data_IF_017737383590
#
_entry.id   IF_017737383590
#
_cell.length_a   1.000
_cell.length_b   1.000
_cell.length_c   1.000
_cell.angle_alpha   90.00
_cell.angle_beta   90.00
_cell.angle_gamma   90.00
#
_symmetry.space_group_name_H-M   'P 1'
#
loop_
_entity.id
_entity.type
_entity.pdbx_description
1 polymer ?
#
# COMPACT_ATOMS: atom_id res chain seq x y z
N UNK A 1 -13.12 1.51 8.75
CA UNK A 1 -11.91 2.39 7.98
C UNK A 1 -11.35 1.65 6.78
N UNK A 2 -11.65 2.02 5.47
CA UNK A 2 -10.91 1.33 4.38
C UNK A 2 -9.51 1.97 4.10
N UNK A 3 -8.36 1.11 3.66
CA UNK A 3 -7.22 1.20 3.62
C UNK A 3 -7.22 1.07 2.13
N UNK A 4 -7.70 1.76 1.23
CA UNK A 4 -7.18 1.86 -0.40
C UNK A 4 -5.48 2.02 -1.16
N UNK A 5 -5.01 3.06 -0.06
CA UNK A 5 -4.00 3.28 -0.31
C UNK A 5 -2.77 2.57 0.25
N UNK A 6 -3.10 1.01 0.57
CA UNK A 6 -2.09 0.37 1.57
C UNK A 6 -2.36 -1.03 0.65
N UNK A 7 -1.26 -1.63 -0.30
CA UNK A 7 -1.07 -2.95 -0.23
C UNK A 7 -0.29 -3.35 1.10
N UNK A 8 -0.70 -4.55 1.14
CA UNK A 8 0.04 -5.49 2.52
C UNK A 8 0.64 -6.86 1.52
N UNK A 9 1.07 -7.56 2.42
CA UNK A 9 1.60 -8.78 2.45
C UNK A 9 1.92 -8.93 3.95
N UNK A 10 1.14 -10.39 4.24
CA UNK A 10 1.93 -11.04 5.37
C UNK A 10 2.83 -12.50 5.20
N UNK A 11 3.74 -12.71 5.94
CA UNK A 11 4.44 -13.92 5.63
C UNK A 11 4.23 -14.48 7.60
N UNK A 12 5.07 -15.62 7.48
CA UNK A 12 5.20 -16.44 8.49
C UNK A 12 6.27 -15.24 9.68
N UNK A 13 7.25 -14.89 9.22
CA UNK A 13 8.16 -13.67 10.06
C UNK A 13 7.76 -12.54 9.77
N UNK A 14 6.96 -11.90 9.13
CA UNK A 14 6.81 -10.64 8.62
C UNK A 14 5.15 -9.83 8.17
N UNK A 15 4.82 -9.31 8.81
CA UNK A 15 3.72 -7.79 8.41
C UNK A 15 4.36 -6.66 7.61
N UNK A 16 4.32 -6.52 6.15
CA UNK A 16 4.61 -5.48 5.44
C UNK A 16 3.33 -4.59 4.86
N UNK A 17 2.85 -3.17 5.27
CA UNK A 17 2.61 -2.41 4.59
C UNK A 17 2.89 -1.82 3.68
N UNK A 18 2.81 -1.66 2.84
CA UNK A 18 3.49 -0.65 1.54
C UNK A 18 1.95 0.49 1.75
N UNK A 19 2.44 1.91 1.82
CA UNK A 19 1.61 2.71 1.81
C UNK A 19 1.94 3.95 -0.01
N UNK A 20 1.03 4.39 -0.42
CA UNK A 20 1.03 4.65 -1.48
C UNK A 20 2.37 6.46 -1.14
N UNK A 21 3.34 6.18 -1.39
CA UNK A 21 4.27 7.47 -2.17
C UNK A 21 3.56 8.92 -2.92
N UNK A 22 4.51 9.54 -2.33
CA UNK A 22 3.69 10.86 -3.33
C UNK A 22 2.93 11.68 -3.03
N UNK A 23 2.31 11.34 -1.83
CA UNK A 23 1.06 12.19 -1.34
C UNK A 23 1.26 13.25 -0.36
N UNK A 24 0.69 14.67 -0.35
CA UNK A 24 0.96 15.33 0.50
C UNK A 24 1.22 14.92 2.35
N UNK A 25 0.01 13.72 2.23
CA UNK A 25 -0.34 13.31 3.64
C UNK A 25 0.94 12.35 3.99
N UNK A 26 1.77 12.11 3.13
CA UNK A 26 3.16 11.97 3.67
C UNK A 26 2.96 10.50 4.62
N UNK A 27 2.25 9.22 4.16
CA UNK A 27 2.00 8.06 4.46
C UNK A 27 3.51 7.31 4.34
N UNK A 28 3.68 6.48 5.29
CA UNK A 28 4.80 5.82 5.93
C UNK A 28 4.65 4.51 5.58
N UNK A 29 5.65 3.89 5.03
CA UNK A 29 5.48 2.08 4.68
C UNK A 29 5.53 1.42 6.54
N UNK A 30 5.14 0.05 6.63
CA UNK A 30 5.00 -0.22 7.82
C UNK A 30 5.18 -1.58 7.79
N UNK A 31 6.49 -1.96 8.64
CA UNK A 31 6.75 -2.79 9.10
C UNK A 31 6.94 -4.19 10.42
N UNK A 32 6.69 -5.03 10.00
CA UNK A 32 6.49 -5.86 11.67
C UNK A 32 6.91 -6.84 11.81
N UNK A 33 7.84 -7.32 12.68
CA UNK A 33 8.43 -8.44 12.85
C UNK A 33 7.47 -9.50 13.93
N UNK A 34 6.57 -10.59 13.31
CA UNK A 34 5.72 -11.31 14.01
C UNK A 34 6.13 -12.22 15.31
N UNK A 35 8.11 -12.52 14.98
CA UNK A 35 8.44 -13.63 15.56
C UNK A 35 8.91 -12.98 17.06
N UNK A 36 9.49 -11.86 16.75
CA UNK A 36 9.60 -10.90 18.20
C UNK A 36 8.62 -10.08 18.43
N UNK A 37 7.86 -9.41 17.99
CA UNK A 37 6.79 -8.49 18.19
C UNK A 37 5.29 -8.90 18.20
N UNK A 38 4.88 -10.45 18.08
CA UNK A 38 3.68 -10.53 17.62
C UNK A 38 2.38 -10.04 18.09
N UNK A 39 2.61 -9.19 18.78
CA UNK A 39 1.46 -7.92 18.97
C UNK A 39 2.07 -6.42 18.32
N UNK A 40 2.61 -6.32 17.01
CA UNK A 40 2.92 -5.36 15.99
C UNK A 40 3.18 -4.16 16.50
N UNK A 41 3.98 -4.00 17.42
CA UNK A 41 3.79 -2.71 18.85
C UNK A 41 4.94 -1.77 17.73
N UNK A 42 5.94 -2.10 16.98
CA UNK A 42 7.29 -1.29 17.08
C UNK A 42 7.20 -1.53 14.99
N UNK A 43 7.08 -0.57 14.72
CA UNK A 43 7.07 0.00 13.04
C UNK A 43 8.72 -0.27 12.88
N UNK A 44 8.94 -1.51 12.11
CA UNK A 44 10.46 -0.92 11.51
C UNK A 44 10.58 -0.59 9.79
N UNK A 45 10.13 0.02 9.23
CA UNK A 45 10.07 0.15 7.62
C UNK A 45 11.37 1.40 7.54
N UNK A 46 11.09 2.19 8.75
CA UNK A 46 12.40 3.21 8.81
C UNK A 46 13.87 2.81 9.06
N UNK A 47 14.10 1.85 9.68
CA UNK A 47 14.98 1.77 10.31
C UNK A 47 15.93 0.77 9.06
N UNK A 48 17.37 1.75 8.86
CA UNK A 48 18.15 1.22 7.94
C UNK A 48 19.11 -0.35 7.87
N UNK A 49 18.40 -1.03 9.09
CA UNK A 49 18.95 -2.02 9.24
C UNK A 49 17.86 -3.09 8.85
N UNK A 50 16.93 -2.83 8.83
CA UNK A 50 15.54 -3.52 7.56
C UNK A 50 15.41 -3.52 6.04
N UNK A 51 16.50 -2.36 5.73
CA UNK A 51 16.12 -1.59 4.40
C UNK A 51 15.77 -3.26 3.45
N UNK A 52 16.94 -3.57 3.36
CA UNK A 52 16.92 -5.13 2.77
C UNK A 52 15.32 -5.58 2.21
N UNK A 53 14.94 -6.39 4.10
CA UNK A 53 13.74 -6.95 3.76
C UNK A 53 11.92 -6.23 3.51
N UNK A 54 12.63 -4.90 3.42
CA UNK A 54 11.22 -3.85 3.41
C UNK A 54 11.65 -3.75 1.88
N UNK A 55 12.82 -3.60 1.05
CA UNK A 55 13.14 -4.18 -0.30
C UNK A 55 12.49 -5.09 -1.08
N UNK A 56 12.64 -6.24 -0.33
CA UNK A 56 12.22 -7.81 -0.56
C UNK A 56 10.17 -7.83 -0.55
N UNK A 57 10.07 -7.53 0.60
CA UNK A 57 8.47 -7.10 0.53
C UNK A 57 7.64 -6.49 0.00
N UNK A 58 8.46 -5.41 -0.36
CA UNK A 58 7.89 -4.27 -1.43
C UNK A 58 7.79 -4.99 -3.41
N UNK A 59 9.00 -5.20 -3.09
CA UNK A 59 9.46 -5.95 -4.90
C UNK A 59 7.92 -7.51 -4.89
N UNK A 60 7.69 -8.36 -3.71
CA UNK A 60 6.75 -9.35 -3.72
C UNK A 60 5.38 -8.82 -4.28
N UNK A 61 5.18 -7.69 -3.43
CA UNK A 61 3.81 -7.22 -3.42
C UNK A 61 3.57 -6.39 -4.67
N UNK A 62 4.38 -5.78 -4.82
CA UNK A 62 4.50 -5.25 -6.50
C UNK A 62 4.25 -6.02 -7.32
N UNK A 63 4.68 -7.13 -7.37
CA UNK A 63 4.80 -8.11 -8.62
C UNK A 63 3.82 -8.78 -8.47
N UNK A 64 2.90 -9.50 -7.54
CA UNK A 64 1.70 -9.51 -7.19
C UNK A 64 0.55 -9.12 -7.92
N UNK A 65 0.27 -7.67 -7.29
CA UNK A 65 -0.22 -6.80 -8.06
C UNK A 65 -0.92 -6.06 -9.54
N UNK A 66 1.22 -6.12 -9.82
CA UNK A 66 1.35 -6.49 -11.44
C UNK A 66 1.05 -7.18 -12.06
N UNK A 67 0.76 -8.81 -11.75
CA UNK A 67 0.12 -9.68 -12.42
C UNK A 67 -1.02 -10.21 -12.31
N UNK A 68 -1.88 -9.62 -11.33
CA UNK A 68 -3.10 -10.11 -10.74
C UNK A 68 -4.43 -9.21 -11.10
N UNK A 69 -3.96 -7.60 -10.76
CA UNK A 69 -4.92 -6.72 -10.76
C UNK A 69 -5.08 -6.67 -12.60
N UNK A 70 -6.51 -5.75 -12.59
CA UNK A 70 -7.00 -5.38 -13.77
C UNK A 70 -6.80 -4.04 -13.88
N UNK A 71 -6.15 -3.66 -14.66
CA UNK A 71 -5.79 -2.10 -14.74
C UNK A 71 -6.41 -1.57 -14.42
N UNK A 72 -7.72 -1.22 -15.13
CA UNK A 72 -9.04 -0.34 -14.84
C UNK A 72 -9.36 0.01 -13.69
N UNK A 73 -9.13 -1.21 -12.64
CA UNK A 73 -9.71 -0.95 -11.09
C UNK A 73 -8.50 -1.14 -10.19
N UNK A 74 -7.29 -0.66 -10.88
CA UNK A 74 -5.97 -0.42 -9.80
C UNK A 74 -5.46 1.09 -9.75
N UNK A 75 -5.99 1.10 -8.61
CA UNK A 75 -5.88 2.81 -7.86
C UNK A 75 -4.59 3.58 -7.70
N UNK A 76 -3.58 2.01 -7.60
CA UNK A 76 -2.02 2.98 -7.34
C UNK A 76 -1.51 2.96 -9.01
N UNK A 77 -2.28 2.58 -9.92
CA UNK A 77 -1.69 2.37 -11.54
C UNK A 77 -2.80 3.67 -12.80
N UNK A 78 -3.59 4.15 -11.31
CA UNK A 78 -4.33 5.00 -12.59
C UNK A 78 -5.83 4.71 -12.92
N UNK A 79 -6.41 3.54 -12.43
CA UNK A 79 -7.76 2.80 -12.30
C UNK A 79 -8.68 3.30 -11.48
N UNK A 80 -9.73 3.04 -11.77
CA UNK A 80 -11.05 3.78 -10.59
C UNK A 80 -11.32 2.37 -9.93
N UNK A 81 -12.20 2.72 -8.69
CA UNK A 81 -13.13 2.02 -8.17
C UNK A 81 -14.57 1.50 -8.87
N UNK A 82 -15.18 0.47 -8.38
CA UNK A 82 -15.89 -0.40 -8.88
C UNK A 82 -17.38 0.18 -8.63
N UNK A 83 -17.10 1.13 -7.36
CA UNK A 83 -18.38 1.14 -6.29
C UNK A 83 -17.84 2.82 -6.21
N UNK A 84 -17.82 2.54 -4.94
CA UNK A 84 -17.65 3.74 -4.14
C UNK A 84 -16.01 3.93 -4.05
N UNK A 85 -15.44 5.08 -3.10
CA UNK A 85 -14.00 5.31 -2.29
C UNK A 85 -14.53 6.49 -1.47
N UNK A 86 -13.87 6.10 0.28
CA UNK A 86 -13.96 7.05 0.95
C UNK A 86 -13.07 7.68 0.94
N UNK A 87 -12.28 7.88 -0.12
CA UNK A 87 -10.55 8.98 -0.06
C UNK A 87 -10.68 9.33 -1.17
N UNK A 88 -12.17 9.98 -2.00
CA UNK A 88 -11.57 10.14 -3.61
C UNK A 88 -10.73 11.38 -3.61
N UNK A 89 -10.95 11.92 -2.85
CA UNK A 89 -9.95 13.47 -2.97
C UNK A 89 -8.47 12.94 -2.70
N UNK A 90 -7.93 11.70 -2.47
CA UNK A 90 -6.85 11.24 -2.56
C UNK A 90 -6.44 10.98 -3.63
N UNK A 91 -7.16 9.83 -4.55
CA UNK A 91 -7.55 9.58 -5.96
C UNK A 91 -7.25 10.82 -7.01
N UNK A 92 -8.17 11.63 -6.44
CA UNK A 92 -8.19 13.01 -7.64
C UNK A 92 -6.53 14.19 -7.32
N UNK A 93 -6.00 13.63 -5.70
CA UNK A 93 -4.99 14.39 -5.67
C UNK A 93 -3.61 13.51 -6.98
N UNK A 94 -3.30 12.39 -6.50
CA UNK A 94 -2.77 11.25 -7.13
C UNK A 94 -2.75 11.10 -8.80
N UNK A 95 -4.17 11.25 -9.23
CA UNK A 95 -4.25 10.91 -10.80
C UNK A 95 -5.02 12.40 -11.62
N UNK A 96 -5.03 13.51 -10.74
CA UNK A 96 -5.95 14.52 -11.44
C UNK A 96 -7.62 15.26 -10.83
N UNK A 97 -7.88 16.08 -11.34
CA UNK A 97 -9.15 16.47 -10.77
C UNK A 97 -10.50 15.59 -11.47
N UNK A 98 -10.01 15.18 -12.72
CA UNK A 98 -10.93 14.19 -13.69
C UNK A 98 -10.96 13.06 -13.31
N UNK A 99 -10.26 12.48 -12.00
CA UNK A 99 -10.19 11.05 -11.85
C UNK A 99 -12.30 10.86 -10.91
N UNK A 100 -12.32 10.21 -11.11
CA UNK A 100 -13.93 10.15 -10.82
C UNK A 100 -14.37 8.38 -10.61
N UNK A 101 -14.81 7.87 -9.90
CA UNK A 101 -15.65 6.48 -9.53
C UNK A 101 -16.69 6.57 -10.79
N UNK A 102 -16.68 5.27 -10.79
CA UNK A 102 -16.98 4.46 -12.24
C UNK A 102 -17.87 3.70 -11.27
N UNK A 103 -19.51 3.79 -11.48
CA UNK A 103 -20.90 3.19 -10.88
C UNK A 103 -21.64 2.34 -12.03
#
# INVERSE_FOLDING_TARGET
>A
MEQEETRAIRTSEWLFMKRLENTKYGFKDELYDLVNDPDERVNLAQDPNYAEVVAKLSSRVEEFFTKYTNPRWDLWKGGTVKSNSTRPFLWEEVWGEDWTPEF
#
